data_IF_462133156907
#
_entry.id   IF_462133156907
#
_cell.length_a   1.000
_cell.length_b   1.000
_cell.length_c   1.000
_cell.angle_alpha   90.00
_cell.angle_beta   90.00
_cell.angle_gamma   90.00
#
_symmetry.space_group_name_H-M   'P 1'
#
loop_
_entity.id
_entity.type
_entity.pdbx_description
1 polymer ?
#
# COMPACT_ATOMS: atom_id res chain seq x y z
N UNK A 1 -4.61 -14.35 -18.13
CA UNK A 1 -3.22 -14.68 -17.22
C UNK A 1 -4.39 -14.79 -15.73
N UNK A 2 -3.50 -15.85 -15.32
CA UNK A 2 -4.01 -16.34 -13.82
C UNK A 2 -3.67 -15.33 -13.10
N UNK A 3 -4.66 -13.79 -12.66
CA UNK A 3 -3.51 -12.75 -11.97
C UNK A 3 -3.67 -13.58 -10.15
N UNK A 4 -2.26 -13.28 -9.96
CA UNK A 4 -1.79 -13.54 -8.88
C UNK A 4 -2.72 -13.11 -7.45
N UNK A 5 -2.69 -13.86 -6.75
CA UNK A 5 -4.18 -13.92 -5.46
C UNK A 5 -2.92 -12.76 -4.27
N UNK A 6 -3.69 -12.15 -3.55
CA UNK A 6 -2.54 -11.30 -2.71
C UNK A 6 -1.96 -12.14 -1.72
N UNK A 7 -1.24 -11.50 -1.11
CA UNK A 7 0.16 -12.10 -0.25
C UNK A 7 -0.02 -11.74 0.78
N UNK A 8 0.14 -12.60 1.89
CA UNK A 8 0.48 -12.13 3.64
C UNK A 8 1.10 -11.04 3.84
N UNK A 9 2.43 -11.03 2.81
CA UNK A 9 3.15 -10.23 3.11
C UNK A 9 2.78 -8.31 2.86
N UNK A 10 1.84 -8.67 1.53
CA UNK A 10 0.95 -7.27 1.25
C UNK A 10 0.11 -6.92 2.14
N UNK A 11 -0.62 -8.10 2.79
CA UNK A 11 -1.39 -7.80 4.31
C UNK A 11 -0.69 -7.09 5.02
N UNK A 12 0.39 -7.05 5.55
CA UNK A 12 1.18 -6.66 7.08
C UNK A 12 1.06 -5.32 7.03
N UNK A 13 1.04 -4.20 6.25
CA UNK A 13 0.89 -2.93 6.84
C UNK A 13 -0.42 -2.63 6.41
N UNK A 14 -1.28 -2.73 6.01
CA UNK A 14 -2.44 -2.46 5.94
C UNK A 14 -3.27 -2.61 6.59
N UNK A 15 -2.93 -4.39 7.52
CA UNK A 15 -3.15 -4.54 8.76
C UNK A 15 -2.91 -3.61 10.22
N UNK A 16 -1.64 -3.53 9.92
CA UNK A 16 -1.09 -2.59 10.99
C UNK A 16 -1.29 -1.38 11.05
N UNK A 17 -1.30 -0.46 9.77
CA UNK A 17 -2.11 0.71 9.91
C UNK A 17 -3.58 0.64 10.20
N UNK A 18 -4.54 -0.16 9.98
CA UNK A 18 -5.47 0.06 10.66
C UNK A 18 -5.69 -0.15 12.24
N UNK A 19 -4.75 -1.11 12.49
CA UNK A 19 -4.34 -1.14 14.36
C UNK A 19 -4.71 0.35 14.87
N UNK A 20 -3.68 0.72 13.70
CA UNK A 20 -2.58 1.96 14.65
C UNK A 20 -4.03 3.30 14.74
N UNK A 21 -5.02 2.86 13.70
CA UNK A 21 -6.15 3.94 13.89
C UNK A 21 -7.28 3.91 14.97
N UNK A 22 -7.00 3.11 15.47
CA UNK A 22 -7.59 2.90 16.93
C UNK A 22 -7.08 2.95 18.19
N UNK A 23 -8.20 3.50 19.31
CA UNK A 23 -7.98 4.54 20.48
C UNK A 23 -6.26 3.26 20.92
N UNK A 24 -7.04 1.92 21.12
CA UNK A 24 -5.98 1.13 21.69
C UNK A 24 -5.10 0.31 21.16
N UNK A 25 -5.01 0.28 19.76
CA UNK A 25 -4.26 -0.08 18.77
C UNK A 25 -4.57 -1.52 18.63
N UNK A 26 -5.91 -2.13 18.53
CA UNK A 26 -5.88 -3.17 19.01
C UNK A 26 -7.44 -3.60 17.78
N UNK A 27 -7.41 -4.90 17.19
CA UNK A 27 -8.38 -5.29 16.35
C UNK A 27 -8.66 -6.61 16.53
N UNK A 28 -10.24 -6.85 16.25
CA UNK A 28 -10.21 -8.90 16.78
C UNK A 28 -9.48 -9.13 15.16
N UNK A 29 -9.60 -10.22 14.40
CA UNK A 29 -9.40 -11.09 13.37
C UNK A 29 -10.81 -10.55 12.68
N UNK A 30 -12.00 -11.03 13.51
CA UNK A 30 -12.93 -10.99 12.32
C UNK A 30 -13.40 -9.24 11.85
N UNK A 31 -13.14 -8.11 12.67
CA UNK A 31 -12.98 -7.11 11.96
C UNK A 31 -12.20 -6.65 10.93
N UNK A 32 -10.89 -7.47 11.39
CA UNK A 32 -9.75 -7.01 10.18
C UNK A 32 -10.00 -7.32 9.14
N UNK A 33 -10.80 -8.48 8.93
CA UNK A 33 -11.06 -9.31 7.89
C UNK A 33 -12.22 -7.79 7.30
N UNK A 34 -13.25 -7.78 8.05
CA UNK A 34 -14.07 -7.28 7.77
C UNK A 34 -13.69 -5.59 6.61
N UNK A 35 -12.79 -4.93 7.64
CA UNK A 35 -12.39 -3.83 7.25
C UNK A 35 -11.34 -3.49 5.90
N UNK A 36 -10.15 -4.72 6.50
CA UNK A 36 -9.47 -4.94 4.85
C UNK A 36 -10.21 -5.06 3.88
N UNK A 37 -11.23 -5.92 3.75
CA UNK A 37 -12.13 -6.24 2.76
C UNK A 37 -12.88 -4.88 2.43
N UNK A 38 -13.71 -3.89 3.09
CA UNK A 38 -13.79 -2.94 2.62
C UNK A 38 -13.29 -1.83 1.94
N UNK A 39 -12.17 -1.97 2.89
CA UNK A 39 -11.06 -0.74 2.11
C UNK A 39 -10.30 -1.20 0.96
N UNK A 40 -10.32 -2.19 0.94
CA UNK A 40 -9.55 -2.69 -0.42
C UNK A 40 -10.44 -3.52 -1.43
N UNK A 41 -11.30 -3.40 -1.39
CA UNK A 41 -12.74 -4.10 -1.95
C UNK A 41 -11.93 -5.32 -3.11
N UNK A 42 -11.58 -6.46 -2.64
CA UNK A 42 -10.85 -7.17 -3.15
C UNK A 42 -11.86 -7.49 -4.38
N UNK A 43 -11.12 -7.85 -5.65
CA UNK A 43 -11.42 -8.22 -6.48
C UNK A 43 -11.15 -9.82 -7.69
N UNK A 44 -11.49 -10.49 -8.67
CA UNK A 44 -10.91 -11.37 -9.11
C UNK A 44 -10.60 -13.01 -8.48
N UNK A 45 -9.76 -13.37 -8.48
CA UNK A 45 -9.51 -14.52 -7.67
C UNK A 45 -9.64 -14.60 -5.85
N UNK A 46 -9.35 -13.53 -5.62
CA UNK A 46 -9.46 -13.05 -4.32
C UNK A 46 -11.13 -12.87 -3.74
N UNK A 47 -11.86 -12.37 -4.44
CA UNK A 47 -13.03 -12.20 -3.88
C UNK A 47 -14.14 -13.43 -4.01
N UNK A 48 -13.59 -14.32 -4.85
CA UNK A 48 -14.11 -15.65 -4.96
C UNK A 48 -14.82 -16.38 -3.67
N UNK A 49 -15.40 -17.22 -3.69
CA UNK A 49 -15.70 -18.21 -1.92
C UNK A 49 -14.62 -19.63 -2.45
N UNK A 50 -14.38 -19.87 -1.26
CA UNK A 50 -13.77 -21.23 -1.38
C UNK A 50 -14.66 -22.69 -1.39
N UNK A 51 -14.45 -23.45 -2.12
CA UNK A 51 -15.00 -24.35 -2.63
C UNK A 51 -15.39 -25.07 -0.73
N UNK A 52 -16.91 -25.13 -0.47
CA UNK A 52 -17.47 -25.62 0.69
C UNK A 52 -17.12 -24.96 1.95
N UNK A 53 -17.38 -23.77 1.77
CA UNK A 53 -17.11 -22.37 3.03
C UNK A 53 -17.76 -21.51 2.45
N UNK A 54 -18.35 -20.80 3.38
CA UNK A 54 -18.74 -19.02 3.32
C UNK A 54 -17.41 -17.84 3.40
N UNK A 55 -16.42 -18.54 2.99
CA UNK A 55 -15.09 -17.53 3.37
C UNK A 55 -14.52 -17.48 1.73
N UNK A 56 -14.34 -16.43 1.26
CA UNK A 56 -13.60 -15.48 0.55
C UNK A 56 -12.09 -16.02 0.26
N UNK A 57 -11.31 -16.16 -0.68
CA UNK A 57 -10.11 -16.12 -0.80
C UNK A 57 -9.02 -15.33 0.07
N UNK A 58 -9.67 -14.17 0.27
CA UNK A 58 -9.52 -12.89 0.68
C UNK A 58 -9.71 -13.15 2.24
N UNK A 59 -10.39 -13.42 2.74
CA UNK A 59 -10.66 -13.30 3.68
C UNK A 59 -9.99 -14.75 4.84
N UNK A 60 -9.66 -15.87 3.45
CA UNK A 60 -8.96 -16.64 4.41
C UNK A 60 -7.04 -16.30 4.67
N UNK A 61 -6.72 -15.32 3.67
CA UNK A 61 -5.72 -14.75 3.16
C UNK A 61 -5.34 -13.97 4.69
N UNK A 62 -6.21 -13.42 5.45
CA UNK A 62 -6.09 -12.55 6.24
C UNK A 62 -6.17 -13.03 7.68
N UNK A 63 -6.92 -14.51 7.56
CA UNK A 63 -6.67 -15.30 8.65
C UNK A 63 -5.58 -15.97 8.96
N UNK A 64 -4.86 -16.37 7.68
CA UNK A 64 -3.58 -17.11 7.72
C UNK A 64 -2.28 -15.98 8.18
N UNK A 65 -2.64 -14.87 8.29
CA UNK A 65 -2.00 -13.42 9.18
C UNK A 65 -1.98 -14.77 10.78
N UNK A 66 -2.76 -15.14 11.30
CA UNK A 66 -3.24 -15.58 12.47
C UNK A 66 -2.17 -17.13 12.56
N UNK A 67 -2.60 -17.86 11.64
CA UNK A 67 -1.99 -19.19 11.59
C UNK A 67 -0.65 -19.44 11.44
N UNK A 68 0.01 -18.85 10.22
CA UNK A 68 1.27 -18.60 10.56
C UNK A 68 2.20 -17.62 11.30
N UNK A 69 0.96 -17.22 12.04
CA UNK A 69 2.10 -15.88 12.80
C UNK A 69 2.83 -14.73 12.59
N UNK A 70 2.15 -14.56 11.00
CA UNK A 70 3.18 -13.33 10.34
C UNK A 70 3.02 -12.08 10.99
N UNK A 71 2.51 -11.47 11.48
CA UNK A 71 2.44 -10.11 12.39
C UNK A 71 3.11 -10.48 13.80
N UNK A 72 3.06 -11.37 14.40
CA UNK A 72 3.69 -12.09 15.51
C UNK A 72 5.08 -12.33 15.25
N UNK A 73 5.40 -12.86 14.94
CA UNK A 73 7.20 -13.54 14.32
C UNK A 73 7.71 -12.36 13.64
N UNK A 74 7.45 -10.99 13.25
CA UNK A 74 7.98 -10.48 12.96
C UNK A 74 7.97 -9.02 14.07
N UNK A 75 7.19 -9.11 15.08
CA UNK A 75 7.49 -8.79 16.80
C UNK A 75 6.58 -7.27 16.37
N UNK A 76 5.66 -7.34 15.31
CA UNK A 76 4.76 -6.19 14.62
C UNK A 76 3.37 -6.09 15.82
N UNK A 77 3.14 -6.85 16.00
CA UNK A 77 1.78 -7.20 17.24
C UNK A 77 1.68 -8.41 18.04
N UNK A 78 0.88 -8.55 18.96
CA UNK A 78 0.51 -8.99 19.79
C UNK A 78 -0.61 -9.67 19.53
N UNK A 79 -1.09 -10.96 19.48
CA UNK A 79 -1.95 -11.92 19.55
C UNK A 79 -2.50 -12.40 20.41
N UNK A 80 -3.70 -12.14 21.56
CA UNK A 80 -4.07 -12.85 22.48
C UNK A 80 -6.28 -12.88 22.68
N UNK A 81 -6.58 -13.47 23.16
CA UNK A 81 -8.09 -13.79 23.23
C UNK A 81 -8.55 -13.12 21.86
N UNK A 82 -7.96 -13.94 20.46
CA UNK A 82 -8.68 -13.23 19.12
C UNK A 82 -8.57 -12.19 19.23
N UNK A 83 -7.89 -11.14 19.88
CA UNK A 83 -7.46 -9.79 18.99
C UNK A 83 -5.86 -9.31 18.88
N UNK A 84 -5.75 -9.18 18.11
CA UNK A 84 -4.27 -8.37 18.21
C UNK A 84 -4.23 -6.98 18.65
N UNK A 85 -2.57 -6.85 19.24
CA UNK A 85 -2.48 -5.78 19.70
C UNK A 85 -1.10 -5.23 19.06
N UNK A 86 -1.47 -3.86 18.30
CA UNK A 86 -0.19 -3.73 17.61
C UNK A 86 1.52 -3.08 18.75
N UNK A 87 2.57 -4.04 18.26
CA UNK A 87 3.35 -3.30 19.48
C UNK A 87 4.23 -1.84 18.82
N UNK A 88 4.76 -1.58 19.29
CA UNK A 88 5.82 -0.18 18.99
C UNK A 88 6.67 -0.15 17.91
N UNK A 89 7.49 -1.49 17.72
CA UNK A 89 7.72 -1.93 16.65
C UNK A 89 6.60 -1.73 14.73
N UNK A 90 5.29 -2.68 15.25
CA UNK A 90 4.35 -2.09 14.24
C UNK A 90 4.35 -0.65 14.16
N UNK A 91 3.79 0.01 15.29
CA UNK A 91 3.81 1.53 15.07
C UNK A 91 4.51 2.45 14.15
N UNK A 92 6.19 1.67 14.76
CA UNK A 92 6.81 2.39 14.02
C UNK A 92 7.19 2.17 12.44
N UNK A 93 6.82 1.10 12.56
CA UNK A 93 6.56 0.51 10.70
C UNK A 93 5.43 1.66 10.18
N UNK A 94 4.27 1.77 10.49
CA UNK A 94 2.92 2.25 10.01
C UNK A 94 3.43 3.80 10.03
N UNK A 95 4.47 4.49 10.87
CA UNK A 95 4.80 5.80 10.79
C UNK A 95 5.55 6.08 9.85
N UNK A 96 6.61 5.07 9.21
CA UNK A 96 7.07 5.35 8.94
C UNK A 96 7.03 4.99 6.79
N UNK A 97 5.97 4.84 6.75
CA UNK A 97 5.15 4.38 5.84
C UNK A 97 3.69 5.19 5.83
N UNK A 98 3.23 5.70 6.80
CA UNK A 98 2.12 6.45 6.70
C UNK A 98 1.43 7.15 5.69
N UNK A 99 2.05 7.87 4.57
CA UNK A 99 2.02 9.18 3.81
C UNK A 99 1.79 8.18 2.30
N UNK A 100 2.40 6.86 2.17
CA UNK A 100 2.02 5.76 1.21
C UNK A 100 0.94 4.92 1.42
N UNK A 101 0.95 4.37 2.60
CA UNK A 101 -0.09 3.13 2.67
C UNK A 101 -1.72 4.99 3.11
N UNK A 102 -1.72 5.63 4.00
CA UNK A 102 -2.96 6.64 3.30
C UNK A 102 -3.01 6.84 1.53
N UNK A 103 -2.26 7.01 1.29
CA UNK A 103 -2.30 7.24 -0.21
C UNK A 103 -3.31 5.86 -0.75
N UNK A 104 -2.34 5.25 -0.49
CA UNK A 104 -3.01 3.63 -1.58
C UNK A 104 -4.11 3.20 -0.98
N UNK A 105 -4.71 3.25 0.20
CA UNK A 105 -6.15 3.11 0.88
C UNK A 105 -6.75 4.02 0.62
N UNK A 106 -6.68 5.66 0.38
CA UNK A 106 -7.56 6.27 0.27
C UNK A 106 -7.99 6.77 -1.10
N UNK A 107 -7.07 6.33 -1.90
CA UNK A 107 -7.52 7.64 -3.32
C UNK A 107 -8.06 6.82 -4.75
N UNK A 108 -8.75 5.55 -4.13
CA UNK A 108 -9.64 5.19 -5.07
C UNK A 108 -9.29 4.23 -5.97
N UNK A 109 -8.34 3.87 -5.44
CA UNK A 109 -7.57 2.43 -6.57
C UNK A 109 -8.04 1.41 -6.65
N UNK A 110 -7.88 0.93 -7.90
CA UNK A 110 -8.65 -0.48 -8.03
C UNK A 110 -8.18 -1.26 -7.57
N UNK A 111 -8.54 -2.79 -7.24
CA UNK A 111 -7.81 -3.76 -6.65
C UNK A 111 -6.30 -3.88 -7.05
N UNK A 112 -5.84 -4.01 -8.07
CA UNK A 112 -5.00 -4.51 -9.09
C UNK A 112 -3.69 -3.93 -8.52
N UNK A 113 -4.20 -1.97 -8.38
CA UNK A 113 -3.59 -1.07 -8.08
C UNK A 113 -3.27 -0.75 -6.67
N UNK A 114 -3.84 -1.34 -5.79
CA UNK A 114 -3.80 -1.46 -4.16
C UNK A 114 -2.90 -2.78 -4.30
N UNK A 115 -3.32 -3.84 -4.92
CA UNK A 115 -2.64 -5.10 -4.50
C UNK A 115 -0.88 -4.90 -4.82
N UNK A 116 -0.66 -4.50 -6.20
CA UNK A 116 0.62 -4.18 -6.82
C UNK A 116 1.76 -2.93 -5.83
N UNK A 117 0.80 -1.61 -5.83
CA UNK A 117 1.59 -0.48 -4.67
C UNK A 117 2.19 -1.45 -3.39
N UNK A 118 1.31 -2.25 -2.71
CA UNK A 118 1.65 -2.97 -1.16
C UNK A 118 2.57 -3.53 -1.68
N UNK A 119 2.77 -4.88 -2.88
CA UNK A 119 3.39 -5.50 -2.70
C UNK A 119 5.53 -4.73 -3.50
N UNK A 120 5.06 -3.77 -4.47
CA UNK A 120 5.90 -2.79 -4.26
C UNK A 120 6.98 -2.68 -2.89
N UNK A 121 5.77 -1.98 -2.17
CA UNK A 121 6.06 -1.51 -0.93
C UNK A 121 6.95 -2.12 0.19
N UNK A 122 6.49 -3.17 0.06
CA UNK A 122 6.88 -4.32 0.89
C UNK A 122 8.20 -4.62 0.70
N UNK A 123 8.20 -5.16 -0.74
CA UNK A 123 9.76 -5.23 -1.54
C UNK A 123 10.70 -4.23 -1.15
N UNK A 124 10.28 -2.89 -1.24
CA UNK A 124 11.46 -1.56 -0.99
C UNK A 124 11.56 -1.91 0.77
N UNK A 125 11.45 -2.70 1.57
CA UNK A 125 11.88 -2.48 3.12
C UNK A 125 12.47 -3.88 2.87
N UNK A 126 12.93 -5.09 1.94
CA UNK A 126 13.79 -5.67 2.35
C UNK A 126 14.90 -5.74 1.14
N UNK A 127 14.97 -4.48 0.54
CA UNK A 127 16.03 -4.01 0.05
C UNK A 127 16.29 -3.25 0.81
N UNK A 128 18.20 -2.91 1.38
CA UNK A 128 18.56 -2.16 2.14
C UNK A 128 18.64 -0.93 1.25
N UNK A 129 17.90 0.28 2.01
CA UNK A 129 17.68 1.45 1.68
C UNK A 129 19.03 2.14 0.72
N UNK A 130 19.16 2.04 -0.30
CA UNK A 130 20.53 2.98 -1.38
C UNK A 130 20.15 4.13 -1.00
N UNK A 131 21.14 5.02 -0.19
CA UNK A 131 20.96 6.29 -0.22
C UNK A 131 20.70 7.09 -0.97
N UNK A 132 20.20 8.12 -0.83
CA UNK A 132 19.67 8.58 -2.92
C UNK A 132 21.14 9.27 -3.39
N UNK A 133 22.15 9.36 -2.67
CA UNK A 133 23.27 9.55 -2.86
C UNK A 133 24.01 8.65 -4.05
N UNK A 134 23.60 7.74 -3.66
CA UNK A 134 24.09 5.99 -4.75
C UNK A 134 23.22 6.21 -6.18
N UNK A 135 22.18 6.90 -5.83
CA UNK A 135 21.15 6.62 -7.11
C UNK A 135 21.59 7.81 -7.80
N UNK A 136 22.31 8.73 -7.73
CA UNK A 136 22.99 9.77 -8.70
C UNK A 136 24.64 9.74 -9.09
N UNK A 137 24.64 8.76 -9.07
CA UNK A 137 25.85 8.12 -9.57
C UNK A 137 26.07 7.67 -10.82
N UNK A 138 26.06 8.67 -12.13
CA UNK A 138 26.28 8.84 -13.24
C UNK A 138 27.37 7.22 -14.09
N UNK A 139 26.55 6.60 -14.45
CA UNK A 139 27.16 5.95 -16.07
C UNK A 139 27.00 4.57 -15.83
N UNK A 140 26.10 3.86 -15.28
CA UNK A 140 25.29 2.79 -15.70
C UNK A 140 24.37 3.17 -16.15
N UNK A 141 24.12 3.01 -17.94
CA UNK A 141 22.89 2.35 -18.82
C UNK A 141 22.49 0.97 -17.53
N UNK A 142 21.43 1.41 -16.82
CA UNK A 142 20.30 0.44 -16.74
C UNK A 142 19.62 0.40 -17.82
N UNK A 143 19.29 -0.85 -18.70
CA UNK A 143 18.38 -0.72 -19.81
C UNK A 143 17.02 -0.59 -18.47
N UNK A 144 15.61 0.48 -18.38
CA UNK A 144 14.75 0.90 -17.80
C UNK A 144 13.72 0.50 -18.49
N UNK A 145 12.97 -0.64 -17.62
CA UNK A 145 11.80 -1.35 -17.52
C UNK A 145 11.33 0.02 -17.98
N UNK A 146 10.28 0.27 -18.74
CA UNK A 146 9.60 1.68 -19.04
C UNK A 146 8.12 0.96 -18.16
N UNK A 147 7.95 1.16 -16.98
CA UNK A 147 6.92 1.04 -16.24
C UNK A 147 5.39 2.34 -16.94
N UNK A 148 4.77 1.29 -18.20
CA UNK A 148 3.70 2.33 -18.44
C UNK A 148 2.96 2.72 -16.65
N UNK A 149 3.25 4.14 -16.95
CA UNK A 149 2.66 4.75 -15.80
C UNK A 149 1.16 5.34 -16.36
N UNK A 150 0.33 4.59 -14.99
CA UNK A 150 -0.89 4.58 -15.21
C UNK A 150 -1.29 5.88 -15.40
N UNK A 151 -2.25 6.19 -16.35
CA UNK A 151 -3.23 7.46 -16.64
C UNK A 151 -3.47 7.95 -16.08
N UNK A 152 -4.22 7.30 -15.36
CA UNK A 152 -5.31 7.22 -13.85
C UNK A 152 -4.44 7.51 -12.67
N UNK A 153 -3.15 7.17 -12.54
CA UNK A 153 -2.29 7.68 -11.16
C UNK A 153 -2.23 9.09 -11.75
N UNK A 154 -1.36 9.36 -13.10
CA UNK A 154 -0.86 10.72 -13.60
C UNK A 154 -2.27 11.52 -13.48
N UNK A 155 -3.51 11.47 -13.83
CA UNK A 155 -4.49 12.33 -13.89
C UNK A 155 -5.04 12.41 -12.59
N UNK A 156 -5.08 11.53 -11.65
CA UNK A 156 -5.40 11.68 -9.86
C UNK A 156 -3.97 12.72 -8.83
N UNK A 157 -2.88 12.43 -9.43
CA UNK A 157 -2.01 13.44 -9.20
C UNK A 157 -2.01 14.77 -9.80
N UNK A 158 -2.57 15.40 -11.04
CA UNK A 158 -2.68 16.57 -11.62
C UNK A 158 -3.69 17.26 -10.91
N UNK A 159 -5.05 16.54 -10.46
CA UNK A 159 -5.81 17.13 -10.14
C UNK A 159 -5.80 17.11 -8.19
N UNK A 160 -4.77 16.53 -7.73
CA UNK A 160 -4.42 16.43 -6.33
C UNK A 160 -3.40 18.05 -6.32
N UNK A 161 -2.64 18.12 -6.86
CA UNK A 161 -1.42 18.96 -7.15
C UNK A 161 -1.94 20.46 -8.11
N UNK A 162 -3.06 20.27 -8.45
CA UNK A 162 -3.25 21.46 -9.46
C UNK A 162 -4.28 22.40 -8.51
N UNK A 163 -3.66 23.46 -8.54
CA UNK A 163 -4.34 25.06 -7.86
C UNK A 163 -5.05 25.42 -8.71
N UNK A 164 -5.96 26.08 -8.87
CA UNK A 164 -6.89 26.58 -10.26
C UNK A 164 -6.32 25.98 -11.32
N UNK A 165 -5.96 24.86 -11.78
CA UNK A 165 -5.76 24.38 -12.90
C UNK A 165 -4.07 25.00 -13.37
N UNK A 166 -3.53 25.18 -12.74
CA UNK A 166 -1.78 25.41 -12.60
C UNK A 166 -1.14 24.47 -11.47
N UNK A 167 -0.28 23.98 -11.92
CA UNK A 167 0.89 23.03 -11.29
C UNK A 167 1.90 23.44 -10.92
N UNK A 168 2.41 24.08 -9.91
CA UNK A 168 3.20 24.67 -9.58
C UNK A 168 4.07 23.53 -8.07
N UNK A 169 5.51 23.87 -8.25
CA UNK A 169 6.37 23.01 -7.46
C UNK A 169 6.27 23.61 -5.88
N UNK A 170 5.71 22.98 -5.11
CA UNK A 170 5.21 23.48 -3.31
C UNK A 170 7.10 23.90 -2.65
N UNK A 171 7.93 23.66 -3.56
CA UNK A 171 9.40 24.01 -3.17
C UNK A 171 9.77 26.10 -3.64
N UNK A 172 9.42 25.95 -4.94
CA UNK A 172 9.95 27.11 -5.65
C UNK A 172 9.00 27.07 -6.26
N UNK A 173 7.71 27.58 -6.04
CA UNK A 173 6.62 28.27 -6.55
C UNK A 173 6.95 28.07 -8.71
N UNK A 174 7.69 27.53 -9.36
CA UNK A 174 8.16 26.70 -10.56
C UNK A 174 6.68 26.50 -10.92
N UNK A 175 6.17 26.94 -11.96
CA UNK A 175 5.18 26.91 -13.14
C UNK A 175 5.66 25.83 -14.52
N UNK A 176 5.01 25.07 -14.41
CA UNK A 176 5.68 23.83 -15.73
C UNK A 176 4.80 24.41 -16.62
N UNK A 177 3.84 24.96 -16.96
CA UNK A 177 2.90 25.65 -18.41
C UNK A 177 3.36 26.79 -18.32
N UNK A 178 4.07 27.84 -18.08
CA UNK A 178 4.49 29.18 -17.83
C UNK A 178 5.83 28.81 -18.58
N UNK A 179 6.56 27.91 -18.37
CA UNK A 179 7.71 27.72 -18.52
C UNK A 179 7.86 26.88 -19.84
N UNK A 180 7.07 25.80 -19.89
CA UNK A 180 7.57 24.67 -21.27
C UNK A 180 5.89 24.82 -22.41
N UNK A 181 4.97 25.55 -22.16
CA UNK A 181 3.93 25.85 -22.77
C UNK A 181 3.24 24.87 -22.17
N UNK A 182 1.88 25.16 -23.48
CA UNK A 182 0.62 24.25 -23.27
C UNK A 182 0.60 22.64 -23.40
N UNK A 183 1.55 22.34 -24.02
CA UNK A 183 2.25 21.01 -24.88
C UNK A 183 2.50 20.10 -23.31
N UNK A 184 3.24 20.74 -22.21
CA UNK A 184 3.67 20.25 -21.43
C UNK A 184 3.27 20.00 -19.88
N UNK A 185 2.00 20.85 -19.67
CA UNK A 185 1.40 21.33 -18.52
C UNK A 185 0.30 20.58 -18.31
#
# INVERSE_FOLDING_TARGET
MRGERITESELVLPSLYLMSLRPMGSISTTELICRLTQIMNPQGLDAQILNNRSDTYFSQKVRNLKSHNTLVKHGYAVYSDGVYHITDRGKQLVLNNKSSIQYILSSGFDYVDVKNSLGRLYKSRTTTVIPYEELISEGGRKVSESYKRSQRLRNAAIEHFSRNGIIVCDCCGFEFKSFYGEKFG
#
